data_IF_453180082339
#
_entry.id   IF_453180082339
#
_cell.length_a   1.000
_cell.length_b   1.000
_cell.length_c   1.000
_cell.angle_alpha   90.00
_cell.angle_beta   90.00
_cell.angle_gamma   90.00
#
_symmetry.space_group_name_H-M   'P 1'
#
loop_
_entity.id
_entity.type
_entity.pdbx_description
1 polymer ?
#
# COMPACT_ATOMS: atom_id res chain seq x y z
N UNK A 1 -18.36 -115.15 31.60
CA UNK A 1 -17.31 -113.76 31.20
C UNK A 1 -17.55 -112.90 30.76
N UNK A 2 -17.32 -111.81 31.90
CA UNK A 2 -17.71 -110.81 31.62
C UNK A 2 -16.89 -109.83 32.87
N UNK A 3 -16.26 -108.78 32.05
CA UNK A 3 -15.52 -107.72 32.89
C UNK A 3 -14.77 -106.48 31.64
N UNK A 4 -15.66 -105.83 31.59
CA UNK A 4 -15.59 -104.56 32.32
C UNK A 4 -13.83 -103.39 32.19
N UNK A 5 -13.74 -102.84 30.85
CA UNK A 5 -13.92 -101.55 30.38
C UNK A 5 -13.89 -100.57 32.22
N UNK A 6 -12.26 -100.23 32.15
CA UNK A 6 -12.18 -99.13 33.19
C UNK A 6 -12.26 -97.65 32.39
N UNK A 7 -12.77 -97.43 32.61
CA UNK A 7 -12.79 -95.68 31.81
C UNK A 7 -12.49 -94.68 32.75
N UNK A 8 -11.94 -94.88 33.71
CA UNK A 8 -11.51 -93.68 34.56
C UNK A 8 -10.32 -93.51 34.22
N UNK A 9 -9.42 -94.24 33.78
CA UNK A 9 -7.95 -94.52 33.22
C UNK A 9 -7.22 -93.33 31.98
N UNK A 10 -8.83 -93.38 30.85
CA UNK A 10 -8.75 -92.75 29.62
C UNK A 10 -9.11 -91.49 29.86
N UNK A 11 -10.30 -90.71 31.06
CA UNK A 11 -10.30 -89.24 30.89
C UNK A 11 -9.11 -88.28 32.04
N UNK A 12 -8.20 -89.08 32.85
CA UNK A 12 -7.17 -88.33 33.38
C UNK A 12 -6.20 -87.72 32.22
N UNK A 13 -5.71 -88.77 31.35
CA UNK A 13 -4.56 -88.30 30.10
C UNK A 13 -5.09 -86.89 29.66
N UNK A 14 -6.20 -86.77 28.97
CA UNK A 14 -7.04 -85.69 28.35
C UNK A 14 -7.07 -84.21 28.95
N UNK A 15 -7.40 -84.27 30.31
CA UNK A 15 -6.78 -82.96 30.98
C UNK A 15 -5.54 -82.53 31.48
N UNK A 16 -4.38 -83.78 31.40
CA UNK A 16 -2.98 -82.92 31.60
C UNK A 16 -2.91 -82.13 30.61
N UNK A 17 -3.20 -82.26 29.21
CA UNK A 17 -2.31 -81.66 27.94
C UNK A 17 -3.01 -80.70 27.72
N UNK A 18 -4.09 -80.00 28.52
CA UNK A 18 -4.46 -78.74 28.16
C UNK A 18 -3.81 -77.54 28.97
N UNK A 19 -2.72 -77.97 29.87
CA UNK A 19 -2.33 -76.93 30.75
C UNK A 19 -0.72 -76.58 30.63
N UNK A 20 -0.20 -76.98 29.30
CA UNK A 20 1.12 -76.23 28.66
C UNK A 20 1.31 -75.31 27.57
N UNK A 21 0.35 -74.43 27.34
CA UNK A 21 0.26 -73.27 26.46
C UNK A 21 -0.23 -72.14 26.78
N UNK A 22 0.23 -72.04 28.03
CA UNK A 22 0.64 -70.42 28.22
C UNK A 22 1.90 -69.75 28.70
N UNK A 23 2.78 -70.22 28.33
CA UNK A 23 4.23 -69.83 28.72
C UNK A 23 4.95 -69.31 27.54
N UNK A 24 5.27 -67.76 27.78
CA UNK A 24 5.85 -66.74 26.79
C UNK A 24 5.01 -65.86 26.08
N UNK A 25 4.35 -65.08 26.67
CA UNK A 25 4.35 -63.44 25.30
C UNK A 25 5.44 -62.80 26.60
N UNK A 26 6.30 -62.85 25.72
CA UNK A 26 7.40 -61.33 25.42
C UNK A 26 6.68 -60.15 26.14
N UNK A 27 7.31 -59.24 27.30
CA UNK A 27 7.05 -58.22 27.37
C UNK A 27 8.00 -57.43 26.58
N UNK A 28 7.70 -57.51 25.45
CA UNK A 28 8.63 -55.81 25.08
C UNK A 28 7.75 -54.80 25.21
N UNK A 29 8.50 -54.29 26.54
CA UNK A 29 7.58 -53.30 27.02
C UNK A 29 8.43 -52.03 25.95
N UNK A 30 8.53 -51.81 24.49
CA UNK A 30 8.31 -50.66 24.12
C UNK A 30 7.45 -49.80 24.93
N UNK A 31 8.34 -49.16 25.24
CA UNK A 31 8.00 -47.55 25.78
C UNK A 31 7.57 -47.05 24.49
N UNK A 32 6.72 -46.90 23.93
CA UNK A 32 6.47 -45.95 22.58
C UNK A 32 5.99 -44.70 23.46
N UNK A 33 6.85 -43.65 23.59
CA UNK A 33 6.75 -42.16 24.00
C UNK A 33 5.19 -41.94 22.96
N UNK A 34 3.99 -41.80 23.70
CA UNK A 34 3.04 -41.28 22.13
C UNK A 34 3.37 -39.88 22.96
N UNK A 35 3.84 -38.79 21.93
CA UNK A 35 4.10 -37.48 21.70
C UNK A 35 2.56 -37.26 22.19
N UNK A 36 3.30 -36.41 23.19
CA UNK A 36 2.42 -35.73 24.23
C UNK A 36 1.19 -34.80 22.70
N UNK A 37 -0.39 -35.29 22.95
CA UNK A 37 -1.47 -34.94 21.93
C UNK A 37 -0.96 -33.27 22.04
N UNK A 38 -0.50 -32.73 21.17
CA UNK A 38 -0.73 -31.37 20.32
C UNK A 38 -1.78 -31.55 19.93
N UNK A 39 -3.03 -30.47 20.57
CA UNK A 39 -4.58 -30.94 19.59
C UNK A 39 -4.08 -30.21 18.10
N UNK A 40 -4.88 -31.22 17.69
CA UNK A 40 -4.61 -30.96 16.23
C UNK A 40 -5.31 -30.05 15.88
N UNK A 41 -4.69 -29.08 14.82
CA UNK A 41 -4.90 -27.92 13.87
C UNK A 41 -6.07 -28.05 13.47
N UNK A 42 -7.11 -27.58 13.48
CA UNK A 42 -8.31 -27.55 12.98
C UNK A 42 -8.28 -27.30 11.67
N UNK A 43 -8.83 -27.74 10.27
CA UNK A 43 -8.92 -27.46 9.27
C UNK A 43 -7.69 -27.58 8.23
N UNK A 44 -7.81 -27.82 7.19
CA UNK A 44 -6.98 -28.11 6.09
C UNK A 44 -6.52 -26.59 5.60
N UNK A 45 -4.97 -26.51 6.24
CA UNK A 45 -4.35 -25.55 5.47
C UNK A 45 -3.60 -25.32 4.39
N UNK A 46 -3.18 -24.39 3.71
CA UNK A 46 -1.95 -24.08 2.30
C UNK A 46 -0.99 -24.73 2.60
N UNK A 47 -0.05 -25.81 2.14
CA UNK A 47 1.08 -25.83 2.31
C UNK A 47 2.18 -24.82 1.75
N UNK A 48 2.97 -24.11 2.38
CA UNK A 48 4.35 -23.48 1.94
C UNK A 48 5.51 -23.84 2.35
N UNK A 49 6.53 -23.26 1.56
CA UNK A 49 7.99 -23.60 1.75
C UNK A 49 7.99 -23.42 2.98
N UNK A 50 9.30 -24.27 3.09
CA UNK A 50 10.30 -23.35 4.55
C UNK A 50 11.18 -22.84 4.43
N UNK A 51 10.86 -21.94 5.32
CA UNK A 51 12.02 -20.64 5.27
C UNK A 51 13.86 -20.76 5.29
N UNK A 52 14.52 -20.21 4.47
CA UNK A 52 15.40 -19.77 3.67
C UNK A 52 16.20 -19.30 5.34
N UNK A 53 17.61 -19.78 6.14
CA UNK A 53 18.21 -18.62 6.86
C UNK A 53 18.18 -17.26 6.64
N UNK A 54 18.53 -16.14 6.89
CA UNK A 54 18.36 -14.98 6.35
C UNK A 54 18.86 -13.79 7.74
N UNK A 55 20.02 -14.50 8.35
CA UNK A 55 20.91 -13.88 9.35
C UNK A 55 21.89 -14.71 10.22
N UNK A 56 22.19 -14.11 10.82
CA UNK A 56 23.20 -15.04 11.95
C UNK A 56 22.05 -15.68 12.90
N UNK A 57 22.74 -16.88 13.65
CA UNK A 57 21.98 -17.44 14.47
C UNK A 57 22.16 -16.91 15.85
N UNK A 58 21.44 -17.02 16.70
CA UNK A 58 21.89 -16.83 18.01
C UNK A 58 21.62 -18.23 19.24
N UNK A 59 22.94 -18.99 19.80
CA UNK A 59 22.27 -19.67 20.22
C UNK A 59 23.10 -19.83 21.73
N UNK A 60 22.35 -20.40 22.72
CA UNK A 60 22.52 -20.10 24.42
C UNK A 60 22.36 -21.19 24.92
N UNK A 61 22.59 -21.80 26.30
CA UNK A 61 22.84 -23.27 27.03
C UNK A 61 21.85 -22.30 28.05
N UNK A 62 20.73 -23.34 27.93
CA UNK A 62 18.94 -22.67 28.97
C UNK A 62 19.07 -24.25 30.11
N UNK A 63 19.30 -23.97 31.62
CA UNK A 63 18.97 -24.96 32.64
C UNK A 63 17.66 -25.02 32.53
N UNK A 64 17.50 -26.16 34.11
CA UNK A 64 15.77 -26.28 34.78
C UNK A 64 15.95 -25.10 35.37
N UNK A 65 16.45 -23.91 35.57
CA UNK A 65 16.30 -22.58 36.35
C UNK A 65 15.64 -21.95 35.26
N UNK A 66 15.60 -22.18 34.13
CA UNK A 66 14.37 -21.35 33.26
C UNK A 66 15.91 -20.25 32.53
N UNK A 67 15.47 -19.61 31.27
CA UNK A 67 15.96 -18.61 31.25
C UNK A 67 15.45 -17.62 29.43
N UNK A 68 15.87 -16.44 28.61
CA UNK A 68 15.61 -15.98 27.79
C UNK A 68 16.47 -16.25 27.10
N UNK A 69 16.01 -16.23 25.83
CA UNK A 69 17.26 -16.05 24.73
C UNK A 69 16.18 -15.19 23.55
N UNK A 70 17.20 -14.15 23.25
CA UNK A 70 16.54 -13.52 22.10
C UNK A 70 17.52 -13.27 20.78
N UNK A 71 16.83 -13.33 19.39
CA UNK A 71 17.51 -13.00 18.42
C UNK A 71 18.33 -11.85 18.27
N UNK A 72 19.54 -11.61 17.84
CA UNK A 72 20.21 -10.44 17.03
C UNK A 72 19.95 -9.35 17.14
N UNK A 73 18.88 -9.00 16.76
CA UNK A 73 17.92 -8.02 15.92
C UNK A 73 16.90 -7.36 17.61
N UNK A 74 16.89 -8.78 18.43
CA UNK A 74 16.09 -8.28 19.49
C UNK A 74 14.29 -8.20 19.53
N UNK A 75 13.93 -8.77 17.88
CA UNK A 75 12.72 -8.92 17.58
C UNK A 75 12.13 -9.82 17.77
N UNK A 76 12.32 -11.27 18.23
CA UNK A 76 11.94 -12.40 18.87
C UNK A 76 12.66 -12.63 20.49
N UNK A 77 12.00 -13.20 21.07
CA UNK A 77 12.14 -13.79 22.46
C UNK A 77 11.53 -14.93 22.91
N UNK A 78 12.25 -15.89 22.66
CA UNK A 78 11.82 -17.07 23.83
C UNK A 78 12.17 -17.08 25.03
N UNK A 79 10.94 -17.21 25.99
CA UNK A 79 11.23 -17.36 27.63
C UNK A 79 10.96 -18.42 27.85
N UNK A 80 11.86 -18.96 28.78
CA UNK A 80 11.83 -20.48 29.29
C UNK A 80 11.47 -20.26 30.91
N UNK A 81 10.20 -20.42 31.13
CA UNK A 81 10.41 -20.89 32.83
C UNK A 81 10.74 -21.73 33.64
N UNK A 82 11.36 -21.39 34.96
CA UNK A 82 11.70 -22.22 35.91
C UNK A 82 10.82 -24.32 35.43
N UNK A 83 11.61 -24.98 35.31
CA UNK A 83 10.90 -26.26 35.09
C UNK A 83 10.49 -26.66 33.82
N UNK A 84 10.86 -25.66 32.94
CA UNK A 84 10.09 -26.18 31.68
C UNK A 84 11.36 -27.08 31.01
N UNK A 85 12.28 -26.94 31.60
CA UNK A 85 13.66 -27.92 31.07
C UNK A 85 14.01 -29.34 31.94
N UNK A 86 13.75 -30.44 31.63
CA UNK A 86 14.62 -30.88 32.63
C UNK A 86 16.08 -31.50 32.83
N UNK A 87 17.09 -30.46 31.99
CA UNK A 87 18.30 -30.42 31.69
C UNK A 87 18.83 -29.15 31.08
N UNK A 88 19.83 -29.10 31.19
CA UNK A 88 20.72 -28.29 30.46
C UNK A 88 20.30 -28.18 28.52
N UNK A 89 19.97 -26.96 28.03
CA UNK A 89 20.08 -27.75 26.33
C UNK A 89 19.95 -26.66 25.71
N UNK A 90 20.86 -26.40 24.88
CA UNK A 90 21.44 -25.79 23.49
C UNK A 90 20.34 -25.29 22.70
N UNK A 91 19.62 -23.95 22.85
CA UNK A 91 19.16 -23.49 22.04
C UNK A 91 19.79 -22.67 20.74
N UNK A 92 18.93 -22.47 19.71
CA UNK A 92 19.19 -21.42 18.74
C UNK A 92 17.88 -21.13 17.97
N UNK A 93 18.14 -19.79 18.26
CA UNK A 93 17.34 -18.54 17.12
C UNK A 93 18.05 -17.77 16.11
N UNK A 94 17.19 -18.07 14.88
CA UNK A 94 17.77 -18.14 13.57
C UNK A 94 16.63 -16.95 12.73
N UNK A 95 16.83 -16.27 12.45
CA UNK A 95 15.90 -15.30 11.06
C UNK A 95 15.97 -16.36 10.21
N UNK A 96 14.85 -16.14 9.68
CA UNK A 96 14.60 -17.10 8.20
C UNK A 96 13.80 -16.50 7.12
N UNK A 97 13.63 -16.35 5.86
CA UNK A 97 12.70 -15.84 5.00
C UNK A 97 11.52 -16.50 5.50
N UNK A 98 10.63 -15.38 5.49
CA UNK A 98 9.07 -15.30 5.78
C UNK A 98 8.44 -15.69 4.58
N UNK A 99 7.76 -17.35 4.90
CA UNK A 99 6.96 -17.73 4.16
C UNK A 99 5.48 -17.90 4.29
N UNK A 100 5.24 -17.50 5.73
CA UNK A 100 3.54 -17.05 6.07
C UNK A 100 2.76 -16.73 5.05
N UNK A 101 1.45 -16.99 4.89
CA UNK A 101 0.94 -16.66 3.75
C UNK A 101 0.26 -14.83 5.11
N UNK A 102 0.53 -14.03 4.20
CA UNK A 102 0.67 -12.73 4.85
C UNK A 102 1.66 -12.50 6.30
N UNK A 103 2.23 -13.11 6.35
CA UNK A 103 3.64 -12.78 6.94
C UNK A 103 3.97 -11.52 7.30
N UNK A 104 4.41 -10.98 8.06
CA UNK A 104 4.35 -9.92 8.73
C UNK A 104 5.97 -9.58 9.16
N UNK A 105 6.78 -8.76 8.55
CA UNK A 105 8.31 -9.17 8.92
C UNK A 105 9.10 -10.06 8.67
N UNK A 106 10.39 -10.67 9.77
CA UNK A 106 10.96 -11.45 9.10
C UNK A 106 10.44 -12.65 9.74
N UNK A 107 10.48 -14.13 9.72
CA UNK A 107 9.90 -14.92 10.44
C UNK A 107 11.43 -15.64 11.12
N UNK A 108 11.48 -16.97 12.33
CA UNK A 108 12.39 -16.95 12.73
C UNK A 108 12.12 -18.47 13.18
N UNK A 109 13.41 -19.00 13.19
CA UNK A 109 13.27 -20.58 13.15
C UNK A 109 13.62 -20.68 15.07
N UNK A 110 13.22 -21.79 15.64
CA UNK A 110 14.05 -22.17 17.26
C UNK A 110 14.14 -23.55 16.35
N UNK A 111 15.54 -24.17 17.05
CA UNK A 111 15.96 -25.11 17.05
C UNK A 111 16.10 -25.73 18.80
N UNK A 112 16.01 -26.77 18.88
CA UNK A 112 16.33 -27.13 20.16
C UNK A 112 16.53 -28.92 20.12
N UNK A 113 17.59 -29.49 21.27
CA UNK A 113 17.69 -30.96 21.02
C UNK A 113 16.70 -31.81 21.83
N UNK A 114 15.87 -30.95 22.66
CA UNK A 114 15.28 -31.41 24.06
C UNK A 114 14.15 -30.85 24.26
N UNK A 115 13.31 -31.51 24.29
CA UNK A 115 11.57 -30.98 24.96
C UNK A 115 11.70 -29.78 25.90
N UNK A 116 10.95 -28.91 25.11
CA UNK A 116 10.40 -27.51 26.37
C UNK A 116 9.42 -27.32 26.42
N UNK A 117 9.28 -27.82 27.85
CA UNK A 117 7.60 -27.42 28.44
C UNK A 117 7.28 -26.16 28.04
N UNK A 118 6.14 -25.76 28.81
CA UNK A 118 5.31 -24.35 28.03
C UNK A 118 6.60 -23.31 28.60
N UNK A 119 6.25 -22.26 27.32
CA UNK A 119 6.97 -21.48 27.09
C UNK A 119 6.30 -20.44 26.56
N UNK A 120 7.10 -18.96 26.65
CA UNK A 120 6.72 -17.80 26.11
C UNK A 120 7.54 -17.12 24.57
N UNK A 121 6.36 -17.33 23.65
CA UNK A 121 7.21 -17.12 22.35
C UNK A 121 6.37 -15.45 22.34
N UNK A 122 7.40 -14.11 22.03
CA UNK A 122 7.01 -12.79 21.74
C UNK A 122 7.78 -12.57 20.11
N UNK A 123 7.14 -12.00 19.67
CA UNK A 123 7.79 -10.99 18.59
C UNK A 123 7.69 -9.60 18.54
N UNK A 124 8.37 -8.85 18.33
CA UNK A 124 8.19 -7.56 18.38
C UNK A 124 7.85 -7.23 16.57
N UNK A 125 7.22 -6.18 16.07
CA UNK A 125 6.84 -6.02 15.28
C UNK A 125 7.64 -4.22 14.63
N UNK A 126 7.68 -3.71 13.81
CA UNK A 126 7.88 -2.31 13.30
C UNK A 126 6.60 -1.33 13.84
N UNK A 127 7.21 -0.33 13.53
CA UNK A 127 5.50 0.81 13.73
C UNK A 127 4.49 0.94 12.65
N UNK A 128 5.49 0.50 11.07
CA UNK A 128 4.74 1.09 10.32
C UNK A 128 4.27 -0.80 10.26
N UNK A 129 4.77 -1.55 10.00
CA UNK A 129 3.90 -3.20 10.28
C UNK A 129 2.70 -3.38 10.96
N UNK A 130 2.74 -2.45 12.40
CA UNK A 130 2.07 -2.71 13.57
C UNK A 130 0.48 -1.73 13.16
N UNK A 131 0.93 -0.91 12.14
CA UNK A 131 -0.73 0.22 12.36
C UNK A 131 -0.82 -0.24 11.20
N UNK A 132 -0.22 -0.47 9.77
CA UNK A 132 -1.51 -1.68 8.95
C UNK A 132 -2.46 -2.68 8.86
N UNK A 133 -2.19 -3.63 10.16
CA UNK A 133 -2.73 -4.77 10.39
C UNK A 133 -3.75 -4.68 11.62
N UNK A 134 -5.14 -5.62 11.30
CA UNK A 134 -5.67 -5.77 11.94
C UNK A 134 -5.38 -7.32 12.48
N UNK A 135 -5.49 -7.38 13.63
CA UNK A 135 -5.43 -8.30 14.33
C UNK A 135 -4.46 -9.45 14.10
N UNK A 136 -3.48 -9.05 14.42
CA UNK A 136 -2.26 -10.22 14.25
C UNK A 136 -1.88 -11.05 15.02
N UNK A 137 -1.78 -12.43 14.77
CA UNK A 137 -1.96 -13.59 15.15
C UNK A 137 -0.38 -14.15 14.96
N UNK A 138 0.32 -14.53 16.22
CA UNK A 138 1.42 -15.39 16.50
C UNK A 138 1.15 -16.98 15.75
N UNK A 139 1.80 -17.19 14.58
CA UNK A 139 2.15 -18.62 13.97
C UNK A 139 2.97 -19.48 13.92
N UNK A 140 2.99 -20.74 14.11
CA UNK A 140 4.24 -21.35 13.44
C UNK A 140 3.78 -22.77 12.33
N UNK A 141 4.74 -22.79 11.74
CA UNK A 141 4.75 -24.28 10.44
C UNK A 141 4.86 -25.03 10.74
N UNK A 142 3.99 -26.07 11.08
CA UNK A 142 4.27 -27.58 10.82
C UNK A 142 4.98 -28.03 9.64
N UNK A 143 6.27 -28.04 9.96
CA UNK A 143 7.56 -28.68 8.89
C UNK A 143 6.80 -30.15 8.26
N UNK A 144 5.86 -31.15 8.78
CA UNK A 144 5.94 -32.25 8.55
C UNK A 144 4.73 -32.10 7.11
N UNK A 145 3.95 -31.01 7.38
CA UNK A 145 2.52 -30.89 6.49
C UNK A 145 3.24 -29.92 5.59
N UNK A 146 4.25 -28.91 6.13
CA UNK A 146 4.41 -27.60 5.46
C UNK A 146 3.35 -26.18 5.84
N UNK A 147 2.13 -26.71 6.57
CA UNK A 147 0.82 -25.57 6.93
C UNK A 147 1.45 -24.76 7.96
N UNK A 148 0.97 -23.90 8.01
CA UNK A 148 1.01 -22.41 9.16
C UNK A 148 0.01 -23.22 10.19
N UNK A 149 0.33 -22.92 11.13
CA UNK A 149 -0.40 -22.50 12.16
C UNK A 149 -0.98 -21.62 13.28
N UNK A 150 -2.01 -20.49 13.16
CA UNK A 150 -1.76 -19.51 14.23
C UNK A 150 -2.73 -19.53 15.16
N UNK A 151 -2.24 -18.84 16.34
CA UNK A 151 -3.24 -18.69 17.64
C UNK A 151 -3.86 -17.87 17.83
N UNK A 152 -5.22 -17.83 17.56
CA UNK A 152 -6.55 -16.78 17.71
C UNK A 152 -6.20 -16.10 18.85
N UNK A 153 -5.91 -16.53 20.17
CA UNK A 153 -5.91 -15.60 21.13
C UNK A 153 -4.18 -15.18 21.75
N UNK A 154 -3.63 -14.70 20.47
CA UNK A 154 -2.59 -14.20 21.08
C UNK A 154 -2.59 -12.60 21.34
N UNK A 155 -1.78 -12.69 22.99
CA UNK A 155 -2.00 -11.50 23.52
C UNK A 155 -0.71 -10.13 23.07
N UNK A 156 -1.62 -8.85 22.49
CA UNK A 156 -1.16 -7.93 22.12
C UNK A 156 -0.98 -6.86 22.93
N UNK A 157 0.52 -6.63 22.92
CA UNK A 157 0.67 -5.60 23.26
C UNK A 157 1.11 -4.41 22.62
N UNK A 158 0.48 -3.33 22.16
CA UNK A 158 0.04 -2.17 21.62
C UNK A 158 1.26 -1.09 21.77
N UNK A 159 1.74 -1.31 22.77
CA UNK A 159 2.32 0.10 23.41
C UNK A 159 4.06 0.04 23.39
N UNK A 160 4.36 -1.65 23.08
CA UNK A 160 5.49 -2.89 23.11
C UNK A 160 5.61 -3.07 21.61
N UNK A 161 4.11 -3.36 20.96
CA UNK A 161 3.98 -3.45 19.77
C UNK A 161 4.78 -5.15 19.39
N UNK A 162 4.38 -5.64 20.43
CA UNK A 162 4.74 -7.24 20.93
C UNK A 162 3.49 -7.87 20.65
N UNK A 163 3.76 -8.73 19.86
CA UNK A 163 2.96 -10.34 19.87
C UNK A 163 3.31 -10.93 20.40
N UNK A 164 2.62 -11.78 21.49
CA UNK A 164 3.01 -13.11 22.01
C UNK A 164 2.12 -14.37 22.82
N UNK A 165 2.64 -15.34 22.51
CA UNK A 165 1.67 -16.63 22.97
C UNK A 165 2.34 -17.64 24.26
N UNK A 166 1.60 -18.41 24.68
CA UNK A 166 1.92 -19.24 25.52
C UNK A 166 2.12 -20.51 25.09
N UNK A 167 2.96 -21.50 24.34
CA UNK A 167 3.34 -22.26 23.34
C UNK A 167 3.38 -23.66 24.59
N UNK A 168 2.95 -24.66 23.80
CA UNK A 168 3.08 -25.94 25.12
C UNK A 168 4.39 -27.07 24.55
N UNK A 169 4.37 -27.72 25.07
CA UNK A 169 5.81 -28.68 24.87
C UNK A 169 5.73 -28.77 23.60
N UNK A 170 6.97 -29.03 22.96
CA UNK A 170 8.15 -28.73 21.92
C UNK A 170 9.40 -29.13 21.66
N UNK A 171 9.68 -30.14 21.10
CA UNK A 171 11.18 -30.73 20.95
C UNK A 171 11.68 -30.84 19.95
N UNK A 172 11.27 -30.58 19.10
CA UNK A 172 11.14 -30.27 17.28
C UNK A 172 11.97 -29.00 17.07
N UNK A 173 12.82 -28.33 15.89
CA UNK A 173 12.48 -27.47 15.07
C UNK A 173 11.55 -27.08 14.52
N UNK A 174 10.89 -25.15 14.78
CA UNK A 174 9.24 -24.53 14.72
C UNK A 174 9.76 -23.45 14.11
N UNK A 175 9.45 -22.98 12.78
CA UNK A 175 9.55 -21.82 12.31
C UNK A 175 8.25 -21.24 12.77
N UNK A 176 8.73 -19.56 13.17
CA UNK A 176 7.67 -18.75 13.93
C UNK A 176 7.61 -17.01 12.60
N UNK A 177 5.85 -17.04 13.02
CA UNK A 177 5.95 -15.45 12.31
C UNK A 177 4.91 -14.83 12.50
N UNK A 178 4.75 -13.78 12.41
CA UNK A 178 3.09 -13.03 12.64
C UNK A 178 2.83 -12.51 11.87
N UNK A 179 1.66 -13.36 11.82
CA UNK A 179 0.73 -13.25 10.59
C UNK A 179 -0.49 -11.97 10.57
N UNK A 180 -0.85 -11.39 9.73
CA UNK A 180 -1.92 -10.27 9.60
C UNK A 180 -3.17 -11.00 9.17
N UNK A 181 -4.30 -10.92 10.09
CA UNK A 181 -5.46 -11.09 9.77
C UNK A 181 -6.36 -10.66 8.59
N UNK A 182 -5.87 -8.94 8.66
CA UNK A 182 -6.32 -8.74 7.62
C UNK A 182 -5.03 -7.23 7.22
N UNK A 183 -4.63 -7.30 6.06
CA UNK A 183 -3.74 -6.42 5.81
C UNK A 183 -4.79 -5.46 4.73
N UNK A 184 -4.31 -4.26 4.89
CA UNK A 184 -5.19 -3.02 3.88
C UNK A 184 -4.07 -2.51 3.42
N UNK A 185 -4.32 -1.40 2.67
CA UNK A 185 -3.36 0.19 1.56
C UNK A 185 -3.99 0.69 1.21
N UNK A 186 -4.22 2.49 1.17
CA UNK A 186 -4.65 3.14 0.57
C UNK A 186 -3.89 3.14 -0.98
N UNK A 187 -4.33 3.32 -1.77
CA UNK A 187 -3.75 2.83 -3.57
C UNK A 187 -4.72 4.15 -4.18
N UNK A 188 -3.51 5.07 -4.80
CA UNK A 188 -3.69 5.96 -5.68
C UNK A 188 -3.68 5.40 -6.98
N UNK A 189 -4.50 6.18 -7.98
CA UNK A 189 -4.21 5.31 -9.42
C UNK A 189 -4.72 7.03 -10.26
N UNK A 190 -3.59 7.42 -11.06
CA UNK A 190 -2.63 6.54 -11.75
C UNK A 190 -1.31 6.44 -10.09
N UNK A 191 -0.83 5.34 -10.50
CA UNK A 191 0.53 5.47 -9.33
C UNK A 191 1.67 6.66 -9.18
N UNK A 192 1.44 6.98 -10.84
CA UNK A 192 2.19 8.67 -10.21
C UNK A 192 1.84 9.40 -8.98
N UNK A 193 2.54 9.87 -8.09
CA UNK A 193 2.21 10.67 -6.59
C UNK A 193 2.56 11.79 -7.22
N UNK A 194 2.94 12.69 -8.29
CA UNK A 194 2.94 13.66 -8.74
C UNK A 194 1.55 14.09 -9.73
N UNK A 195 1.13 15.11 -9.26
CA UNK A 195 -0.32 15.74 -10.02
C UNK A 195 -0.09 17.15 -10.18
N UNK A 196 -0.87 18.04 -11.25
CA UNK A 196 -1.24 19.04 -11.24
C UNK A 196 -2.32 19.42 -10.94
N UNK A 197 -2.56 20.96 -10.62
CA UNK A 197 -3.85 21.49 -10.17
C UNK A 197 -5.02 21.37 -10.74
N UNK A 198 -6.27 20.68 -10.13
CA UNK A 198 -7.25 20.64 -10.55
C UNK A 198 -7.66 19.03 -11.09
N UNK A 199 -6.04 18.08 -11.16
CA UNK A 199 -5.98 16.83 -11.82
C UNK A 199 -7.12 15.69 -10.95
N UNK A 200 -7.80 15.63 -11.64
CA UNK A 200 -8.81 14.21 -10.99
C UNK A 200 -7.58 13.01 -11.02
N UNK A 201 -7.57 12.24 -9.60
CA UNK A 201 -7.49 11.08 -9.63
C UNK A 201 -7.90 10.03 -8.62
N UNK A 202 -7.96 8.76 -8.67
CA UNK A 202 -8.87 7.81 -8.37
C UNK A 202 -7.90 7.24 -6.60
N UNK A 203 -8.70 7.48 -5.74
CA UNK A 203 -8.03 6.49 -4.11
C UNK A 203 -8.69 5.62 -4.21
N UNK A 204 -8.37 4.38 -3.80
CA UNK A 204 -9.25 3.06 -3.49
C UNK A 204 -8.48 2.37 -2.17
N UNK A 205 -9.23 2.11 -1.26
CA UNK A 205 -8.66 0.99 -0.25
C UNK A 205 -8.98 -0.27 -1.38
N UNK A 206 -7.32 -0.88 -1.04
CA UNK A 206 -7.08 -2.22 -1.08
C UNK A 206 -6.81 -3.31 0.39
N UNK A 207 -7.11 -4.47 0.39
CA UNK A 207 -7.10 -5.32 1.21
C UNK A 207 -7.11 -6.61 1.12
N UNK A 208 -6.41 -7.63 2.11
CA UNK A 208 -6.54 -8.80 1.76
C UNK A 208 -6.58 -9.60 3.07
N UNK A 209 -7.42 -10.19 3.21
CA UNK A 209 -7.73 -11.39 4.81
C UNK A 209 -7.28 -12.37 4.86
N UNK A 210 -6.33 -12.69 5.21
CA UNK A 210 -6.05 -13.97 5.71
C UNK A 210 -6.81 -15.93 6.02
N UNK A 211 -7.18 -16.49 4.73
CA UNK A 211 -8.32 -17.38 5.17
C UNK A 211 -7.93 -17.83 6.77
N UNK A 212 -8.93 -17.92 7.72
CA UNK A 212 -8.64 -18.86 8.96
C UNK A 212 -9.77 -19.58 8.69
N UNK A 213 -9.71 -20.99 8.34
CA UNK A 213 -11.26 -21.63 7.98
C UNK A 213 -11.76 -21.75 9.79
N UNK A 214 -13.01 -21.39 9.48
CA UNK A 214 -14.05 -21.88 10.53
C UNK A 214 -13.75 -21.34 12.16
N UNK A 215 -15.11 -20.96 12.46
CA UNK A 215 -15.67 -20.11 13.82
C UNK A 215 -15.49 -21.42 15.30
N UNK A 216 -14.52 -21.33 15.11
CA UNK A 216 -13.62 -21.78 16.53
C UNK A 216 -13.55 -20.92 17.50
N UNK A 217 -13.28 -21.54 18.89
CA UNK A 217 -13.30 -20.93 20.21
C UNK A 217 -12.06 -20.07 20.34
N UNK A 218 -12.12 -18.81 20.81
CA UNK A 218 -11.57 -17.64 20.78
C UNK A 218 -10.22 -19.03 22.22
N UNK A 219 -8.92 -18.26 21.20
CA UNK A 219 -7.83 -19.01 22.08
C UNK A 219 -7.31 -20.74 21.74
N UNK A 220 -7.85 -20.94 19.86
CA UNK A 220 -7.38 -22.31 19.42
C UNK A 220 -6.52 -21.97 18.50
N UNK A 221 -5.73 -22.55 18.65
CA UNK A 221 -4.88 -23.26 17.15
C UNK A 221 -5.68 -23.40 15.64
N UNK A 222 -5.40 -22.63 14.84
CA UNK A 222 -5.97 -22.65 13.76
C UNK A 222 -5.17 -22.85 12.24
N UNK A 223 -5.47 -23.66 11.65
CA UNK A 223 -4.44 -23.84 10.09
C UNK A 223 -4.88 -22.48 9.30
N UNK A 224 -3.90 -22.18 9.02
CA UNK A 224 -3.78 -20.96 8.19
C UNK A 224 -3.99 -21.41 6.69
N UNK A 225 -4.75 -20.94 5.74
CA UNK A 225 -5.14 -20.77 4.71
C UNK A 225 -4.72 -20.08 3.86
N UNK A 226 -5.26 -19.48 1.94
CA UNK A 226 -4.61 -18.79 1.42
C UNK A 226 -4.89 -17.60 1.61
N UNK A 227 -4.76 -16.42 0.69
CA UNK A 227 -5.28 -15.21 1.04
C UNK A 227 -6.28 -15.36 0.01
N UNK A 228 -7.35 -14.18 0.04
CA UNK A 228 -8.77 -13.66 -0.29
C UNK A 228 -8.58 -12.37 -0.37
N UNK A 229 -9.35 -11.62 -1.65
CA UNK A 229 -9.11 -9.49 -0.94
C UNK A 229 -10.25 -9.69 -0.16
N UNK A 230 -9.97 -8.99 0.64
CA UNK A 230 -11.06 -7.92 1.72
C UNK A 230 -12.14 -7.62 1.40
N UNK A 231 -13.75 -7.78 1.76
CA UNK A 231 -14.54 -7.35 1.61
C UNK A 231 -14.88 -7.13 2.78
N UNK A 232 -15.23 -5.46 2.49
CA UNK A 232 -15.52 -4.72 3.86
C UNK A 232 -17.14 -4.75 3.78
N UNK A 233 -17.44 -4.66 5.50
CA UNK A 233 -19.51 -4.44 5.22
C UNK A 233 -19.90 -2.94 4.71
N UNK A 234 -21.12 -2.41 4.26
CA UNK A 234 -21.51 -1.73 3.61
C UNK A 234 -21.48 -0.65 5.01
N UNK A 235 -20.95 0.64 4.66
CA UNK A 235 -20.22 1.54 5.53
C UNK A 235 -18.91 1.05 6.40
N UNK A 236 -18.13 0.56 5.48
CA UNK A 236 -16.90 0.13 6.11
C UNK A 236 -16.12 1.04 5.79
N UNK A 237 -16.24 2.33 4.90
CA UNK A 237 -15.60 2.99 4.44
C UNK A 237 -16.22 4.38 5.32
N UNK A 238 -15.26 4.55 6.98
CA UNK A 238 -16.27 6.22 7.41
C UNK A 238 -16.05 7.39 7.19
N UNK A 239 -14.65 7.43 6.38
CA UNK A 239 -14.50 9.01 6.17
C UNK A 239 -13.08 8.79 4.83
N UNK A 240 -13.17 9.98 4.30
CA UNK A 240 -11.66 10.47 3.34
C UNK A 240 -11.54 11.80 3.99
N UNK A 241 -10.21 11.85 4.24
CA UNK A 241 -9.59 13.15 4.21
C UNK A 241 -8.29 13.45 3.37
N UNK A 242 -8.44 14.84 3.30
CA UNK A 242 -6.60 15.64 2.64
C UNK A 242 -6.57 16.67 3.90
N UNK A 243 -4.95 16.46 3.77
CA UNK A 243 -4.55 17.00 5.21
C UNK A 243 -5.42 16.70 6.31
N UNK A 244 -5.73 16.23 6.86
CA UNK A 244 -6.77 15.66 8.06
C UNK A 244 -8.12 16.55 7.65
N UNK A 245 -8.40 16.83 6.39
CA UNK A 245 -9.85 17.82 6.41
C UNK A 245 -10.90 16.90 5.97
N UNK A 246 -11.92 16.56 7.01
CA UNK A 246 -12.91 15.66 6.08
C UNK A 246 -13.18 15.69 4.88
N UNK A 247 -13.29 15.35 3.49
CA UNK A 247 -13.43 15.08 2.14
C UNK A 247 -12.53 16.29 1.60
N UNK A 248 -12.18 17.27 2.24
CA UNK A 248 -10.91 18.18 2.01
C UNK A 248 -11.76 19.35 1.43
N UNK A 249 -10.90 20.19 0.92
CA UNK A 249 -11.49 21.84 0.81
C UNK A 249 -10.82 22.26 -0.31
N UNK A 250 -10.91 23.70 -0.63
CA UNK A 250 -10.82 24.11 -1.74
C UNK A 250 -9.03 24.85 -1.78
N UNK A 251 -8.70 24.37 -0.67
CA UNK A 251 -6.55 24.95 -0.34
C UNK A 251 -6.00 23.51 -0.69
N UNK A 252 -6.68 22.33 0.18
CA UNK A 252 -5.83 20.65 -0.40
C UNK A 252 -6.38 19.99 -1.09
N UNK A 253 -7.86 20.09 -1.96
CA UNK A 253 -8.36 19.50 -2.74
C UNK A 253 -9.23 18.71 -2.38
N UNK A 254 -10.04 18.43 -3.34
CA UNK A 254 -11.56 17.81 -2.54
C UNK A 254 -11.71 16.10 -2.82
N UNK A 255 -11.83 15.27 -2.31
CA UNK A 255 -12.64 14.29 -1.98
C UNK A 255 -14.11 14.22 -2.58
N UNK A 256 -14.65 13.35 -3.70
CA UNK A 256 -15.90 12.90 -3.22
C UNK A 256 -15.78 11.34 -3.48
N UNK A 257 -17.52 10.98 -2.78
CA UNK A 257 -17.49 9.51 -2.85
C UNK A 257 -17.85 8.78 -4.33
N UNK A 258 -16.50 7.91 -4.78
CA UNK A 258 -17.14 7.34 -5.88
C UNK A 258 -18.61 6.57 -5.64
N UNK A 259 -19.63 6.52 -6.73
CA UNK A 259 -20.69 6.18 -6.87
C UNK A 259 -20.74 4.64 -6.13
N UNK A 260 -21.38 4.55 -4.73
CA UNK A 260 -21.29 3.03 -3.84
C UNK A 260 -21.21 1.74 -5.08
N UNK A 261 -21.85 1.92 -6.02
CA UNK A 261 -22.36 0.38 -7.18
C UNK A 261 -20.54 0.10 -7.85
N UNK A 262 -19.35 0.43 -7.35
CA UNK A 262 -18.26 -0.12 -7.63
C UNK A 262 -17.67 -0.87 -6.39
N UNK A 263 -17.61 -2.45 -6.27
CA UNK A 263 -16.59 -3.32 -5.21
C UNK A 263 -15.52 -2.49 -4.99
N UNK A 264 -15.37 -1.35 -5.39
CA UNK A 264 -13.78 -0.72 -5.02
C UNK A 264 -13.88 -0.13 -4.10
N UNK A 265 -14.20 -0.04 -2.89
CA UNK A 265 -14.03 1.25 -2.19
C UNK A 265 -13.28 1.98 -2.03
N UNK A 266 -13.74 3.04 -2.75
CA UNK A 266 -12.75 4.71 -3.52
C UNK A 266 -13.68 5.57 -3.70
N UNK A 267 -12.80 6.78 -4.00
CA UNK A 267 -12.97 7.70 -3.77
C UNK A 267 -12.10 8.61 -4.80
N UNK A 268 -12.44 9.66 -5.12
CA UNK A 268 -11.96 10.67 -6.42
C UNK A 268 -11.16 12.09 -6.00
N UNK A 269 -10.09 11.97 -5.81
CA UNK A 269 -9.38 13.39 -5.08
C UNK A 269 -9.16 13.97 -6.79
N UNK A 270 -9.46 15.22 -6.25
CA UNK A 270 -9.52 16.68 -7.35
C UNK A 270 -8.47 17.35 -6.20
N UNK A 271 -7.22 17.56 -7.00
CA UNK A 271 -6.08 18.60 -6.92
C UNK A 271 -6.75 20.05 -6.46
N UNK A 272 -6.51 20.45 -5.49
CA UNK A 272 -6.97 22.30 -5.56
C UNK A 272 -6.18 23.00 -6.86
N UNK A 273 -6.85 24.19 -6.76
CA UNK A 273 -6.77 25.40 -8.03
C UNK A 273 -5.39 25.69 -8.09
N UNK A 274 -4.50 25.54 -6.42
CA UNK A 274 -3.60 26.42 -6.37
C UNK A 274 -2.54 25.38 -5.51
N UNK A 275 -1.42 25.96 -5.47
CA UNK A 275 -0.53 24.91 -4.77
C UNK A 275 -0.69 25.11 -2.96
N UNK A 276 -1.01 24.05 -2.62
CA UNK A 276 -1.34 24.13 -1.29
C UNK A 276 -0.12 24.42 -0.55
N UNK A 277 -0.69 25.42 0.42
CA UNK A 277 0.68 25.88 1.57
C UNK A 277 1.14 24.30 2.47
N UNK A 278 0.92 23.25 2.61
CA UNK A 278 1.55 21.99 2.87
C UNK A 278 0.98 21.05 1.36
N UNK A 279 2.32 20.85 1.15
CA UNK A 279 2.89 19.98 -0.46
C UNK A 279 3.67 19.07 0.29
N UNK A 280 3.98 17.66 -0.10
CA UNK A 280 2.53 17.04 -0.69
C UNK A 280 1.49 16.40 0.28
N UNK A 281 0.27 16.91 -0.11
CA UNK A 281 -1.04 16.26 0.46
C UNK A 281 -0.85 14.86 0.93
N UNK A 282 -1.22 14.83 2.52
CA UNK A 282 -1.83 13.79 2.54
C UNK A 282 -3.01 13.26 2.54
N UNK A 283 -3.64 12.53 1.82
CA UNK A 283 -4.69 11.87 1.50
C UNK A 283 -4.82 10.57 2.78
N UNK A 284 -5.69 10.38 3.32
CA UNK A 284 -6.35 9.48 4.30
C UNK A 284 -7.87 8.78 4.43
N UNK A 285 -7.63 7.65 4.96
CA UNK A 285 -9.61 7.15 4.65
C UNK A 285 -9.62 6.43 6.13
N UNK A 286 -10.70 6.40 6.69
CA UNK A 286 -10.94 6.04 7.97
C UNK A 286 -11.65 4.86 7.92
N UNK A 287 -11.36 3.66 7.85
CA UNK A 287 -11.80 2.17 7.80
C UNK A 287 -12.60 1.39 8.52
N UNK A 288 -13.74 0.70 8.55
CA UNK A 288 -14.20 0.05 9.90
C UNK A 288 -13.67 -1.37 9.78
N UNK A 289 -12.87 -2.36 10.80
CA UNK A 289 -12.66 -3.59 10.61
C UNK A 289 -13.40 -4.19 11.88
N UNK A 290 -14.62 -4.50 11.49
CA UNK A 290 -15.48 -4.70 13.12
C UNK A 290 -15.69 -3.92 13.75
N UNK A 291 -15.25 -4.17 15.28
CA UNK A 291 -14.99 -2.73 16.19
C UNK A 291 -14.02 -1.59 16.12
N UNK A 292 -13.06 -1.95 15.19
CA UNK A 292 -11.85 -1.14 15.06
C UNK A 292 -11.64 -0.45 14.16
N UNK A 293 -11.51 1.03 14.03
CA UNK A 293 -11.12 1.86 13.43
C UNK A 293 -9.57 1.77 12.64
N UNK A 294 -9.25 1.82 11.25
CA UNK A 294 -7.75 1.59 10.90
C UNK A 294 -7.70 2.80 9.94
N UNK A 295 -6.77 3.64 10.12
CA UNK A 295 -6.47 5.08 9.26
C UNK A 295 -5.12 4.38 8.44
N UNK A 296 -5.63 4.85 6.78
CA UNK A 296 -4.97 4.13 5.87
C UNK A 296 -4.30 5.97 5.33
N UNK A 297 -3.22 6.00 5.13
CA UNK A 297 -2.54 7.17 4.31
C UNK A 297 -1.38 7.18 3.31
N UNK A 298 -1.27 7.76 2.04
CA UNK A 298 -1.20 8.30 1.00
C UNK A 298 -0.57 9.64 0.95
N UNK A 299 0.08 10.22 0.71
CA UNK A 299 0.92 11.08 -0.05
C UNK A 299 0.90 11.84 -1.88
N UNK A 300 0.45 12.47 -2.02
CA UNK A 300 0.14 13.53 -3.18
C UNK A 300 1.24 14.33 -3.38
N UNK A 301 2.13 14.68 -4.11
CA UNK A 301 2.86 16.07 -4.36
C UNK A 301 2.41 16.75 -5.62
N UNK A 302 2.00 17.64 -5.54
CA UNK A 302 1.00 18.72 -6.69
C UNK A 302 1.81 19.45 -7.39
N UNK A 303 2.76 19.48 -8.21
CA UNK A 303 3.55 20.48 -8.72
C UNK A 303 3.04 21.42 -10.17
N UNK A 304 3.80 22.45 -9.75
CA UNK A 304 3.08 23.52 -11.04
C UNK A 304 4.85 23.94 -11.78
N UNK A 305 5.01 23.26 -12.90
CA UNK A 305 6.07 23.36 -13.64
C UNK A 305 5.99 24.32 -14.40
N UNK A 306 4.79 25.13 -14.83
CA UNK A 306 4.24 25.93 -15.30
C UNK A 306 5.02 27.44 -15.30
N UNK A 307 5.81 28.30 -16.52
CA UNK A 307 6.68 29.14 -16.15
C UNK A 307 6.44 30.25 -17.26
N UNK A 308 6.56 31.80 -17.15
CA UNK A 308 6.72 32.24 -18.53
C UNK A 308 7.97 32.80 -18.23
N UNK A 309 8.85 32.92 -19.27
CA UNK A 309 10.32 33.75 -19.37
C UNK A 309 10.12 34.83 -20.43
N UNK A 310 9.80 35.87 -20.27
CA UNK A 310 10.50 36.26 -20.98
C UNK A 310 11.80 37.76 -20.84
N UNK A 311 12.38 38.38 -21.57
CA UNK A 311 13.21 39.69 -21.18
C UNK A 311 13.13 39.96 -19.98
N UNK A 312 12.04 39.94 -19.23
CA UNK A 312 11.82 40.55 -18.00
C UNK A 312 11.96 39.63 -17.27
N UNK A 313 12.16 38.44 -17.28
CA UNK A 313 12.30 37.60 -16.03
C UNK A 313 11.58 36.42 -16.06
N UNK A 314 11.64 35.28 -15.31
CA UNK A 314 10.59 34.14 -15.57
C UNK A 314 10.33 33.87 -13.98
N UNK A 315 9.11 33.57 -14.23
CA UNK A 315 7.89 33.50 -13.35
C UNK A 315 6.90 32.31 -13.37
N UNK A 316 6.81 31.75 -11.81
CA UNK A 316 5.99 30.74 -12.14
C UNK A 316 4.35 31.26 -12.38
N UNK A 317 3.93 30.55 -13.39
CA UNK A 317 2.30 31.17 -13.85
C UNK A 317 1.40 29.63 -13.61
N UNK A 318 0.02 29.99 -13.47
CA UNK A 318 -1.25 29.36 -13.40
C UNK A 318 -1.17 29.25 -14.78
N UNK A 319 -1.29 27.79 -15.19
CA UNK A 319 -1.96 27.42 -16.58
C UNK A 319 -3.06 26.88 -16.30
N UNK A 320 -4.20 27.63 -17.24
CA UNK A 320 -5.13 26.92 -17.58
C UNK A 320 -5.53 26.70 -19.35
N UNK A 321 -6.20 25.27 -19.51
CA UNK A 321 -6.53 25.29 -20.73
C UNK A 321 -7.84 25.07 -21.28
N UNK A 322 -8.38 25.42 -22.04
CA UNK A 322 -9.82 24.86 -22.60
C UNK A 322 -10.06 24.55 -24.27
N UNK A 323 -10.05 23.03 -24.71
CA UNK A 323 -10.11 22.31 -25.23
C UNK A 323 -11.43 22.41 -26.24
N UNK A 324 -12.30 22.87 -27.46
CA UNK A 324 -12.73 22.63 -28.22
C UNK A 324 -13.05 21.75 -29.74
N UNK A 325 -13.48 21.43 -30.50
CA UNK A 325 -13.79 20.95 -31.31
C UNK A 325 -12.67 22.22 -32.89
N UNK A 326 -11.33 21.59 -32.81
CA UNK A 326 -10.41 22.67 -33.69
C UNK A 326 -9.89 23.81 -32.75
N UNK A 327 -10.32 23.81 -31.56
CA UNK A 327 -9.46 25.18 -30.69
C UNK A 327 -8.95 24.75 -29.64
N UNK A 328 -8.20 25.26 -29.14
CA UNK A 328 -7.60 25.34 -27.89
C UNK A 328 -6.76 26.52 -27.66
N UNK A 329 -7.49 27.29 -26.51
CA UNK A 329 -7.26 28.75 -25.59
C UNK A 329 -6.16 27.76 -24.23
N UNK A 330 -5.16 28.74 -24.26
CA UNK A 330 -4.77 28.17 -23.10
C UNK A 330 -4.07 30.08 -22.52
N UNK A 331 -4.02 29.57 -20.84
CA UNK A 331 -4.24 30.99 -20.25
C UNK A 331 -3.05 30.46 -19.23
N UNK A 332 -1.95 31.16 -19.36
CA UNK A 332 -1.19 31.51 -18.02
C UNK A 332 -0.84 32.65 -17.28
N UNK A 333 -1.15 32.62 -16.44
CA UNK A 333 -1.19 34.02 -15.24
C UNK A 333 -0.19 33.42 -14.52
N UNK A 334 0.20 34.91 -14.08
CA UNK A 334 1.29 34.52 -12.67
C UNK A 334 0.62 35.99 -11.83
N UNK A 335 -0.37 35.27 -10.45
CA UNK A 335 -1.10 36.44 -9.57
C UNK A 335 0.42 37.24 -8.64
N UNK A 336 0.12 38.36 -8.56
CA UNK A 336 0.58 38.49 -7.06
C UNK A 336 -0.10 38.48 -6.09
N UNK A 337 -1.55 38.75 -5.83
CA UNK A 337 -2.36 38.03 -4.99
C UNK A 337 -3.67 37.25 -5.58
N UNK A 338 -3.67 35.86 -5.16
CA UNK A 338 -4.23 34.60 -5.28
C UNK A 338 -5.72 34.95 -5.25
N UNK A 339 -6.04 35.70 -4.58
CA UNK A 339 -7.60 36.09 -4.17
C UNK A 339 -8.06 37.75 -4.86
N UNK A 340 -7.42 38.00 -5.58
CA UNK A 340 -7.52 39.17 -6.76
C UNK A 340 -7.23 38.89 -8.16
N UNK A 341 -7.75 38.23 -8.93
CA UNK A 341 -7.61 38.02 -10.18
C UNK A 341 -7.04 39.00 -11.02
N UNK A 342 -7.60 40.57 -10.45
CA UNK A 342 -7.02 41.89 -11.42
C UNK A 342 -5.39 42.18 -10.77
N UNK A 343 -5.16 41.36 -9.95
CA UNK A 343 -3.62 41.86 -9.16
C UNK A 343 -2.65 40.34 -9.67
N UNK A 344 -1.96 40.72 -10.96
CA UNK A 344 -1.43 39.80 -11.97
C UNK A 344 0.03 40.63 -12.09
N UNK A 345 1.40 39.76 -12.03
CA UNK A 345 2.32 40.17 -12.52
C UNK A 345 2.25 40.24 -13.64
N UNK A 346 1.79 39.04 -14.39
CA UNK A 346 2.59 38.96 -15.68
C UNK A 346 1.34 37.52 -16.09
N UNK A 347 0.84 37.74 -17.51
CA UNK A 347 0.06 36.84 -18.26
C UNK A 347 0.29 36.43 -19.55
N UNK A 348 0.06 35.35 -20.19
CA UNK A 348 -0.15 35.07 -21.80
C UNK A 348 -1.14 34.52 -22.02
N UNK A 349 -2.02 34.84 -22.59
CA UNK A 349 -2.87 34.34 -23.06
C UNK A 349 -2.45 33.45 -24.85
N UNK A 350 -2.80 32.53 -25.21
CA UNK A 350 -2.76 31.86 -26.67
C UNK A 350 -4.31 31.12 -26.79
N UNK A 351 -5.03 31.50 -27.80
CA UNK A 351 -5.67 31.10 -28.51
C UNK A 351 -5.18 30.60 -29.96
N UNK A 352 -4.91 28.75 -30.01
CA UNK A 352 -5.21 28.30 -31.22
C UNK A 352 -7.01 27.92 -31.37
N UNK A 353 -7.36 28.90 -32.59
CA UNK A 353 -8.58 29.37 -33.38
C UNK A 353 -8.91 28.20 -34.40
N UNK A 354 -8.11 27.80 -34.86
CA UNK A 354 -8.08 26.72 -36.27
C UNK A 354 -6.88 25.50 -36.10
N UNK A 355 -7.16 24.47 -36.08
CA UNK A 355 -6.34 23.59 -36.27
C UNK A 355 -5.42 22.68 -35.49
N UNK A 356 -6.15 22.83 -34.43
CA UNK A 356 -5.82 22.19 -32.87
C UNK A 356 -6.46 20.39 -33.20
N UNK A 357 -6.08 19.65 -33.24
CA UNK A 357 -6.57 18.10 -33.74
C UNK A 357 -7.26 17.65 -32.36
N UNK A 358 -6.55 18.13 -31.34
CA UNK A 358 -6.35 17.23 -29.82
C UNK A 358 -5.41 16.43 -29.33
N UNK A 359 -3.98 16.36 -30.47
CA UNK A 359 -2.97 15.73 -30.69
C UNK A 359 -1.84 16.59 -30.19
N UNK A 360 -0.81 15.57 -29.89
CA UNK A 360 0.51 16.80 -30.17
C UNK A 360 1.13 17.08 -31.07
N UNK A 361 1.78 18.16 -31.43
CA UNK A 361 1.70 18.60 -32.61
C UNK A 361 2.18 20.45 -32.17
N UNK A 362 2.63 21.15 -33.28
CA UNK A 362 2.74 22.36 -33.10
C UNK A 362 2.27 22.98 -34.20
N UNK A 363 1.92 24.43 -33.79
CA UNK A 363 0.67 25.39 -33.70
C UNK A 363 1.42 26.82 -34.09
N UNK A 364 1.78 26.95 -34.79
CA UNK A 364 2.52 28.42 -35.38
C UNK A 364 1.60 29.75 -35.39
N UNK A 365 1.59 31.02 -34.85
CA UNK A 365 1.71 32.12 -34.86
C UNK A 365 1.43 32.64 -36.27
N UNK A 366 1.31 32.37 -37.16
CA UNK A 366 1.71 33.00 -38.71
C UNK A 366 0.30 32.86 -39.27
N UNK A 367 0.25 34.04 -39.96
CA UNK A 367 -0.30 34.18 -41.41
C UNK A 367 -1.90 35.02 -41.43
N UNK A 368 -2.69 34.00 -40.48
CA UNK A 368 -4.36 34.03 -40.90
C UNK A 368 -5.40 34.02 -39.47
N UNK A 369 -5.10 34.96 -38.33
CA UNK A 369 -5.77 34.33 -37.32
C UNK A 369 -6.09 33.21 -36.55
N UNK A 370 -5.24 32.15 -37.43
CA UNK A 370 -5.38 30.76 -36.78
C UNK A 370 -4.60 30.79 -34.97
N UNK A 371 -3.86 31.29 -35.02
CA UNK A 371 -3.07 31.43 -33.07
C UNK A 371 -2.89 33.07 -33.14
N UNK A 372 -3.75 33.53 -32.09
CA UNK A 372 -3.41 34.71 -31.31
C UNK A 372 -3.12 34.86 -29.70
N UNK A 373 -2.40 35.48 -29.97
CA UNK A 373 -1.67 35.01 -28.79
C UNK A 373 -1.87 37.05 -27.74
N UNK A 374 -2.20 37.09 -25.98
CA UNK A 374 -2.01 38.12 -25.65
C UNK A 374 -0.78 38.01 -24.29
N UNK A 375 -0.22 39.20 -24.72
CA UNK A 375 0.84 39.37 -23.16
C UNK A 375 0.57 40.35 -22.14
N UNK A 376 0.64 40.24 -20.79
CA UNK A 376 0.67 41.48 -20.27
C UNK A 376 1.26 41.40 -19.22
N UNK A 377 1.63 42.93 -18.36
CA UNK A 377 2.92 42.59 -17.89
C UNK A 377 2.43 44.14 -16.80
N UNK A 378 2.06 43.60 -15.69
CA UNK A 378 1.33 44.86 -14.90
C UNK A 378 2.54 45.62 -14.11
N UNK A 379 3.57 44.54 -13.86
CA UNK A 379 5.18 45.36 -12.98
C UNK A 379 5.70 46.08 -14.00
N UNK A 380 5.87 46.26 -15.05
CA UNK A 380 6.46 46.97 -15.75
C UNK A 380 5.75 48.76 -16.58
N UNK A 381 4.40 48.18 -16.37
CA UNK A 381 3.26 49.34 -16.72
C UNK A 381 3.00 49.13 -18.30
N UNK A 382 3.38 47.69 -19.02
CA UNK A 382 3.02 47.47 -20.67
C UNK A 382 1.85 47.14 -20.25
N UNK A 383 0.88 47.79 -20.61
CA UNK A 383 -0.75 47.39 -20.72
C UNK A 383 -1.30 46.13 -21.10
N UNK A 384 -0.74 46.32 -22.93
CA UNK A 384 -0.64 44.81 -23.61
C UNK A 384 0.11 44.25 -24.86
N UNK A 385 0.80 43.63 -24.54
CA UNK A 385 1.35 43.08 -25.58
C UNK A 385 0.84 42.35 -26.67
N UNK A 386 0.82 41.88 -28.35
CA UNK A 386 0.44 41.05 -28.66
C UNK A 386 1.15 40.35 -30.16
N UNK A 387 0.62 39.23 -30.29
CA UNK A 387 1.37 38.38 -30.89
C UNK A 387 1.15 38.72 -32.25
N UNK A 388 0.61 39.71 -33.18
CA UNK A 388 0.67 41.08 -34.20
C UNK A 388 0.83 42.53 -33.85
N UNK A 389 1.45 43.08 -35.01
CA UNK A 389 1.36 44.63 -34.91
C UNK A 389 0.80 45.20 -35.92
N UNK A 390 0.56 46.64 -36.31
CA UNK A 390 0.25 47.31 -37.27
C UNK A 390 1.15 48.31 -37.46
N UNK A 391 1.59 48.04 -38.97
CA UNK A 391 2.65 49.35 -39.39
C UNK A 391 1.61 50.46 -39.92
N UNK A 392 2.80 51.62 -40.06
CA UNK A 392 2.02 52.77 -40.41
C UNK A 392 0.61 52.94 -41.30
N UNK A 393 0.55 52.22 -42.21
CA UNK A 393 -0.26 52.17 -43.09
C UNK A 393 -2.07 51.23 -42.75
N UNK A 394 -2.04 50.75 -41.28
CA UNK A 394 -2.91 50.05 -40.72
C UNK A 394 -2.85 48.66 -41.28
N UNK A 395 -1.86 47.86 -41.72
CA UNK A 395 -1.91 46.86 -41.98
C UNK A 395 -1.36 45.76 -41.37
N UNK A 396 -1.74 44.80 -40.97
CA UNK A 396 -1.73 44.12 -39.63
C UNK A 396 -0.99 42.76 -40.28
N UNK A 397 0.55 43.31 -39.23
CA UNK A 397 1.49 42.36 -39.70
C UNK A 397 1.99 40.86 -37.98
N UNK A 398 1.97 39.56 -38.77
CA UNK A 398 1.72 38.75 -37.31
C UNK A 398 3.41 38.47 -37.17
N UNK A 399 3.42 38.21 -35.71
CA UNK A 399 4.74 37.42 -34.89
C UNK A 399 5.08 36.12 -35.59
N UNK A 400 6.31 35.88 -35.52
CA UNK A 400 6.90 34.22 -35.55
C UNK A 400 6.91 33.67 -34.11
N UNK A 401 6.18 32.32 -34.09
CA UNK A 401 6.30 32.06 -32.84
C UNK A 401 5.40 30.63 -32.96
N UNK A 402 5.29 29.87 -31.80
CA UNK A 402 4.73 28.43 -31.77
C UNK A 402 4.01 27.99 -30.35
N UNK A 403 3.34 27.32 -30.74
CA UNK A 403 2.74 26.58 -29.45
C UNK A 403 2.81 25.05 -29.73
N UNK A 404 3.92 24.70 -29.20
CA UNK A 404 4.18 23.05 -29.12
C UNK A 404 3.63 22.39 -28.11
N UNK A 405 2.56 21.30 -28.61
CA UNK A 405 1.83 20.64 -27.38
C UNK A 405 2.65 19.18 -27.28
N UNK A 406 3.19 18.82 -26.58
CA UNK A 406 4.63 17.51 -25.92
C UNK A 406 3.83 16.73 -25.60
N UNK A 407 2.59 16.52 -25.11
CA UNK A 407 2.06 15.19 -24.37
C UNK A 407 0.30 16.06 -24.60
N UNK A 408 -0.71 15.31 -24.95
CA UNK A 408 -2.04 15.57 -25.07
C UNK A 408 -2.54 14.11 -24.79
N UNK A 409 -3.48 14.08 -23.38
CA UNK A 409 -3.64 12.68 -22.51
C UNK A 409 -5.08 12.87 -22.15
N UNK A 410 -6.04 12.22 -22.69
CA UNK A 410 -7.53 12.44 -22.26
C UNK A 410 -7.65 11.49 -21.15
N UNK A 411 -8.37 11.96 -20.63
CA UNK A 411 -8.59 11.48 -18.76
C UNK A 411 -9.26 10.30 -19.27
N UNK A 412 -9.05 8.65 -18.44
CA UNK A 412 -9.42 7.64 -18.94
C UNK A 412 -11.24 7.49 -18.00
N UNK A 413 -11.13 8.47 -17.04
CA UNK A 413 -12.35 8.38 -16.12
C UNK A 413 -13.55 9.73 -16.12
N UNK A 414 -12.61 10.65 -16.82
CA UNK A 414 -13.79 11.86 -16.55
C UNK A 414 -13.73 12.61 -17.93
N UNK A 415 -15.17 12.06 -18.91
CA UNK A 415 -15.27 12.43 -20.28
C UNK A 415 -15.03 14.09 -20.25
N UNK A 416 -14.26 14.53 -21.11
CA UNK A 416 -14.33 15.92 -21.87
C UNK A 416 -12.85 16.54 -20.94
N UNK A 417 -12.14 15.94 -20.22
CA UNK A 417 -10.39 16.32 -19.21
C UNK A 417 -9.30 15.66 -19.76
N UNK A 418 -8.66 16.86 -20.51
CA UNK A 418 -7.12 16.12 -20.81
C UNK A 418 -6.01 16.71 -19.94
N UNK A 419 -4.83 16.29 -20.10
CA UNK A 419 -4.00 16.69 -19.69
C UNK A 419 -2.84 17.35 -20.77
N UNK A 420 -3.07 18.74 -20.81
CA UNK A 420 -2.17 19.42 -21.90
C UNK A 420 -0.49 19.40 -21.09
N UNK A 421 0.40 19.21 -21.83
CA UNK A 421 1.72 19.56 -21.32
C UNK A 421 2.60 20.48 -22.76
N UNK A 422 2.72 21.11 -22.65
CA UNK A 422 3.81 22.37 -23.76
C UNK A 422 4.41 23.15 -23.83
N UNK A 423 4.76 23.40 -24.55
CA UNK A 423 5.49 25.01 -25.03
C UNK A 423 5.20 25.79 -25.67
N UNK A 424 5.25 27.54 -25.48
CA UNK A 424 4.95 28.27 -26.53
C UNK A 424 6.57 29.00 -25.99
N UNK A 425 6.32 29.69 -27.06
CA UNK A 425 7.64 30.89 -27.75
C UNK A 425 6.95 32.02 -29.12
N UNK A 426 7.79 32.91 -28.50
CA UNK A 426 7.39 33.89 -29.91
C UNK A 426 8.19 35.26 -29.29
N UNK A 427 6.99 35.97 -30.23
CA UNK A 427 7.78 37.65 -30.09
C UNK A 427 6.50 38.37 -29.79
N UNK A 428 5.71 38.85 -28.66
CA UNK A 428 5.07 39.89 -28.27
C UNK A 428 5.24 40.91 -28.74
N UNK A 429 4.08 41.99 -29.57
CA UNK A 429 4.50 43.65 -29.47
C UNK A 429 3.77 44.40 -28.59
N UNK A 430 4.99 45.16 -28.29
CA UNK A 430 3.99 46.27 -27.12
C UNK A 430 3.92 47.66 -27.67
N UNK A 431 2.99 48.52 -27.90
CA UNK A 431 2.73 49.58 -28.64
C UNK A 431 3.06 50.24 -27.39
N UNK A 432 4.33 51.18 -27.84
CA UNK A 432 4.92 52.73 -27.18
C UNK A 432 4.19 53.44 -27.04
N UNK A 433 3.98 54.01 -25.35
CA UNK A 433 2.72 55.08 -25.41
C UNK A 433 2.88 56.75 -26.01
N UNK A 434 2.06 56.73 -26.56
CA UNK A 434 2.12 58.49 -27.53
C UNK A 434 2.64 57.76 -28.98
N UNK A 435 2.97 57.13 -29.28
CA UNK A 435 3.53 56.23 -30.61
C UNK A 435 2.48 55.61 -31.61
N UNK A 436 2.54 55.02 -32.75
CA UNK A 436 2.22 54.02 -33.21
C UNK A 436 3.35 53.10 -33.53
N UNK A 437 4.88 53.19 -33.27
CA UNK A 437 5.77 52.38 -33.05
C UNK A 437 5.32 51.11 -32.09
N UNK A 438 5.64 49.82 -32.17
CA UNK A 438 5.64 48.50 -31.12
C UNK A 438 7.20 48.43 -31.03
N UNK A 439 7.61 47.83 -29.52
CA UNK A 439 8.50 47.17 -29.10
C UNK A 439 8.75 45.77 -29.27
N UNK A 440 9.21 45.12 -30.02
CA UNK A 440 9.24 43.58 -29.23
C UNK A 440 9.78 43.30 -28.54
N UNK A 441 9.06 41.90 -28.23
CA UNK A 441 9.84 41.37 -27.24
C UNK A 441 9.72 39.75 -27.07
N UNK A 442 10.56 39.00 -27.19
CA UNK A 442 10.81 37.77 -27.27
C UNK A 442 10.53 37.06 -25.77
N UNK A 443 9.44 35.90 -25.77
CA UNK A 443 8.81 35.26 -24.75
C UNK A 443 9.05 34.02 -24.94
N UNK A 444 8.90 32.84 -23.82
CA UNK A 444 9.16 31.51 -24.02
C UNK A 444 8.68 30.94 -22.70
N UNK A 445 7.25 29.79 -22.65
CA UNK A 445 7.11 29.20 -21.66
C UNK A 445 7.03 27.89 -21.70
N UNK A 446 6.70 27.38 -20.71
CA UNK A 446 5.83 25.35 -20.47
C UNK A 446 4.27 25.53 -19.51
N UNK A 447 4.10 24.57 -19.93
CA UNK A 447 2.84 24.16 -18.89
C UNK A 447 2.60 23.37 -19.15
N UNK A 448 1.98 22.98 -18.41
CA UNK A 448 1.07 21.54 -17.60
C UNK A 448 0.03 21.52 -17.46
N UNK A 449 -1.08 21.43 -17.88
CA UNK A 449 -2.27 21.88 -17.02
C UNK A 449 -3.89 21.05 -17.55
N UNK A 450 -4.81 20.57 -17.03
CA UNK A 450 -5.64 20.32 -16.81
C UNK A 450 -6.61 21.03 -18.09
N UNK A 451 -6.69 20.32 -19.28
CA UNK A 451 -7.92 21.05 -20.17
C UNK A 451 -9.88 20.83 -19.91
N UNK A 452 -10.03 21.93 -19.46
CA UNK A 452 -11.49 21.42 -19.80
C UNK A 452 -12.24 21.42 -20.96
N UNK A 453 -13.39 20.74 -21.34
CA UNK A 453 -13.72 20.34 -22.95
C UNK A 453 -15.08 21.48 -22.53
#
# INVERSE_FOLDING_TARGET
MNNKLNKTLLFGLLVLCSLLFNACKKDDDKIIDKEPEVEEPVGTGDPTEIGAPNGAGVTATIGKDGGTIQSEDKAFSLVIPAGALSESTEITIQPITNKSPNGVAKAYRVVTGKEIGNSTIKLKLGEKEFATMAGPKLAYQDLSNRIWIAKSGAQIDETNRTVSITMGKFNVKRDFSVIASVEMNLVISPTDNHIVPLQPIKIQVWGVETLMKNNYPEDTWLAVGGLRPLKLEEGGIIAWFANDIEGGDEEVGNISDAAHSDPAYSGMYQAPLYLPSENPVSLAVNVKLGTKTVRLSESVKIIQDNYIKSALGANSAQATANTSPNSLHISMIDFLDENDPSNYAQGLIVNVNRGFTGAEGSYNFSFNEDVEGAFFDNLNRKTLGRTYWFDEEGNKHFSNGEVKISSFKKSETNEGFAIIEGTISGTAYFLIPGTLEYEPEPFTAAFKCVSNS
#
